data_IF_238654903830
#
_entry.id   IF_238654903830
#
_cell.length_a   1.000
_cell.length_b   1.000
_cell.length_c   1.000
_cell.angle_alpha   90.00
_cell.angle_beta   90.00
_cell.angle_gamma   90.00
#
_symmetry.space_group_name_H-M   'P 1'
#
loop_
_entity.id
_entity.type
_entity.pdbx_description
1 polymer ?
#
# COMPACT_ATOMS: atom_id res chain seq x y z
N UNK A 1 -18.00 -43.44 -0.90
CA UNK A 1 -17.29 -42.25 -0.62
C UNK A 1 -15.89 -42.69 -0.85
N UNK A 2 -15.26 -42.73 -1.36
CA UNK A 2 -13.63 -43.27 -1.82
C UNK A 2 -12.91 -42.04 -1.37
N UNK A 3 -11.86 -42.21 -0.15
CA UNK A 3 -10.88 -41.41 0.33
C UNK A 3 -9.75 -40.99 -0.84
N UNK A 4 -9.86 -39.76 -1.17
CA UNK A 4 -8.78 -39.13 -2.25
C UNK A 4 -7.67 -40.00 -1.54
N UNK A 5 -6.71 -40.42 -2.73
CA UNK A 5 -6.00 -40.99 -1.98
C UNK A 5 -4.31 -39.98 -2.50
N UNK A 6 -3.67 -40.15 -0.74
CA UNK A 6 -2.40 -39.54 -0.55
C UNK A 6 -1.96 -38.77 -2.03
N UNK A 7 -1.63 -39.85 -3.02
CA UNK A 7 -1.01 -39.17 -4.21
C UNK A 7 -1.75 -37.94 -4.97
N UNK A 8 -3.29 -37.76 -4.65
CA UNK A 8 -4.20 -36.80 -5.80
C UNK A 8 -3.29 -35.82 -4.93
N UNK A 9 -3.32 -35.35 -3.51
CA UNK A 9 -3.15 -34.53 -2.67
C UNK A 9 -1.94 -33.84 -2.97
N UNK A 10 -0.57 -34.49 -3.14
CA UNK A 10 0.68 -34.55 -3.44
C UNK A 10 0.44 -34.05 -4.60
N UNK A 11 -0.04 -34.41 -5.74
CA UNK A 11 -0.02 -33.41 -7.46
C UNK A 11 -0.45 -32.61 -7.03
N UNK A 12 -1.12 -32.11 -6.34
CA UNK A 12 -2.52 -30.50 -6.36
C UNK A 12 -1.68 -29.75 -5.39
N UNK A 13 -1.05 -29.96 -4.32
CA UNK A 13 -0.12 -29.20 -3.58
C UNK A 13 1.70 -28.68 -4.54
N UNK A 14 1.91 -29.91 -5.27
CA UNK A 14 2.67 -29.26 -6.26
C UNK A 14 2.51 -28.31 -7.60
N UNK A 15 1.05 -29.17 -7.89
CA UNK A 15 0.48 -27.81 -8.78
C UNK A 15 0.22 -26.56 -8.25
N UNK A 16 -0.23 -26.24 -6.62
CA UNK A 16 -0.49 -24.94 -6.65
C UNK A 16 1.01 -23.96 -6.31
N UNK A 17 1.77 -24.68 -6.13
CA UNK A 17 3.14 -24.16 -5.63
C UNK A 17 3.65 -23.88 -7.07
N UNK A 18 3.47 -24.64 -8.31
CA UNK A 18 4.00 -23.96 -9.72
C UNK A 18 3.20 -23.19 -10.39
N UNK A 19 2.00 -22.99 -9.82
CA UNK A 19 1.28 -21.61 -10.13
C UNK A 19 1.51 -20.34 -9.69
N UNK A 20 2.38 -20.45 -8.44
CA UNK A 20 2.89 -19.42 -7.88
C UNK A 20 4.26 -18.82 -8.56
N UNK A 21 4.95 -19.51 -9.45
CA UNK A 21 6.28 -19.31 -10.23
C UNK A 21 6.11 -18.94 -11.36
N UNK A 22 7.06 -18.01 -11.46
CA UNK A 22 7.02 -16.85 -12.70
C UNK A 22 7.38 -18.06 -14.10
N UNK A 23 6.52 -17.96 -15.26
CA UNK A 23 6.32 -18.21 -16.26
C UNK A 23 7.16 -17.61 -17.93
N UNK A 24 8.29 -18.32 -18.38
CA UNK A 24 8.89 -17.75 -19.65
C UNK A 24 7.85 -17.07 -20.80
N UNK A 25 6.75 -17.34 -20.46
CA UNK A 25 5.54 -17.19 -21.64
C UNK A 25 5.18 -15.81 -21.28
N UNK A 26 5.50 -15.52 -19.72
CA UNK A 26 4.81 -14.08 -19.57
C UNK A 26 5.63 -12.86 -19.90
N UNK A 27 7.00 -13.14 -20.34
CA UNK A 27 8.04 -12.30 -20.70
C UNK A 27 7.94 -12.28 -22.30
N UNK A 28 7.46 -12.99 -23.01
CA UNK A 28 7.41 -13.12 -24.47
C UNK A 28 6.78 -11.92 -25.12
N UNK A 29 5.26 -10.97 -24.45
CA UNK A 29 5.47 -10.03 -24.99
C UNK A 29 5.88 -8.78 -24.65
N UNK A 30 6.65 -9.18 -23.56
CA UNK A 30 7.72 -7.69 -23.23
C UNK A 30 9.28 -7.56 -24.73
N UNK A 31 9.61 -8.78 -24.99
CA UNK A 31 10.10 -9.53 -26.20
C UNK A 31 9.86 -8.32 -27.43
N UNK A 32 8.48 -8.79 -27.77
CA UNK A 32 8.22 -8.25 -29.05
C UNK A 32 8.00 -6.69 -29.30
N UNK A 33 7.69 -6.38 -28.22
CA UNK A 33 7.42 -4.82 -28.06
C UNK A 33 7.99 -4.21 -26.54
N UNK A 34 9.03 -3.82 -26.73
CA UNK A 34 9.64 -3.62 -25.02
C UNK A 34 9.70 -1.72 -25.58
N UNK A 35 8.80 -0.88 -26.28
CA UNK A 35 9.31 0.44 -26.18
C UNK A 35 8.01 1.46 -25.12
N UNK A 36 6.89 0.52 -25.18
CA UNK A 36 5.96 1.34 -24.15
C UNK A 36 6.28 0.89 -22.83
N UNK A 37 7.05 -0.20 -22.42
CA UNK A 37 7.19 -0.94 -21.17
C UNK A 37 8.73 -0.24 -20.74
N UNK A 38 9.43 0.09 -21.41
CA UNK A 38 11.03 1.03 -21.17
C UNK A 38 10.49 2.23 -20.92
N UNK A 39 9.27 2.44 -21.75
CA UNK A 39 9.06 4.48 -21.37
C UNK A 39 8.33 4.43 -20.00
N UNK A 40 7.55 3.94 -20.08
CA UNK A 40 6.58 3.59 -18.66
C UNK A 40 7.47 3.03 -17.31
N UNK A 41 8.59 2.49 -17.56
CA UNK A 41 9.17 2.04 -16.57
C UNK A 41 10.24 3.17 -16.04
N UNK A 42 10.22 4.04 -16.93
CA UNK A 42 11.24 5.36 -16.90
C UNK A 42 10.28 6.33 -16.27
N UNK A 43 9.28 6.93 -16.90
CA UNK A 43 8.53 7.62 -16.37
C UNK A 43 8.38 7.57 -14.39
N UNK A 44 7.32 6.02 -14.45
CA UNK A 44 7.04 5.89 -12.76
C UNK A 44 9.03 6.02 -12.61
N UNK A 45 10.11 5.64 -12.47
CA UNK A 45 11.07 5.39 -11.98
C UNK A 45 11.87 7.22 -11.62
N UNK A 46 11.06 8.34 -12.95
CA UNK A 46 11.50 9.19 -12.33
C UNK A 46 10.01 9.97 -10.80
N UNK A 47 9.40 9.41 -10.85
CA UNK A 47 8.15 10.06 -9.95
C UNK A 47 8.36 9.33 -8.72
N UNK A 48 8.94 7.91 -8.88
CA UNK A 48 8.87 6.94 -7.45
C UNK A 48 10.28 7.58 -6.94
N UNK A 49 11.50 7.63 -7.38
CA UNK A 49 12.80 8.43 -6.93
C UNK A 49 12.34 9.48 -5.49
N UNK A 50 11.88 10.50 -5.71
CA UNK A 50 11.18 11.20 -4.55
C UNK A 50 10.50 10.97 -3.44
N UNK A 51 9.70 9.98 -3.85
CA UNK A 51 8.78 9.14 -2.97
C UNK A 51 9.74 8.30 -2.50
N UNK A 52 10.16 7.18 -2.61
CA UNK A 52 10.99 6.50 -2.59
C UNK A 52 12.01 6.59 -1.61
N UNK A 53 12.99 8.08 -1.39
CA UNK A 53 14.10 8.32 -1.06
C UNK A 53 12.88 9.54 0.46
N UNK A 54 12.15 10.08 0.16
CA UNK A 54 10.93 10.86 1.37
C UNK A 54 10.59 9.50 2.21
N UNK A 55 10.03 8.73 1.85
CA UNK A 55 9.29 7.34 2.50
C UNK A 55 10.67 6.84 3.70
N UNK A 56 11.98 6.71 2.95
CA UNK A 56 13.17 6.09 3.56
C UNK A 56 13.87 7.06 4.90
N UNK A 57 13.40 8.32 4.69
CA UNK A 57 13.89 9.17 5.05
C UNK A 57 12.31 9.40 6.90
N UNK A 58 11.26 9.29 6.41
CA UNK A 58 10.17 9.53 7.74
C UNK A 58 9.99 8.64 7.78
N UNK A 59 10.53 7.19 7.76
CA UNK A 59 10.80 5.88 8.58
C UNK A 59 12.23 5.94 9.81
N UNK A 60 12.79 7.03 9.26
CA UNK A 60 13.86 7.03 10.29
C UNK A 60 15.03 6.15 9.99
N UNK A 61 14.66 5.14 8.99
CA UNK A 61 16.06 4.41 8.23
C UNK A 61 16.65 5.30 7.36
N UNK A 62 16.81 6.25 6.87
CA UNK A 62 17.26 7.20 5.87
C UNK A 62 16.76 6.88 4.62
N UNK A 63 17.21 7.83 3.36
CA UNK A 63 16.89 7.90 2.05
C UNK A 63 17.00 6.78 1.29
N UNK A 64 18.59 5.87 1.95
CA UNK A 64 19.27 4.98 1.17
C UNK A 64 18.24 3.47 1.35
N UNK A 65 17.75 3.90 2.39
CA UNK A 65 17.08 2.48 2.76
C UNK A 65 15.55 2.57 2.17
N UNK A 66 15.14 3.66 1.66
CA UNK A 66 13.81 3.77 0.61
C UNK A 66 14.08 3.06 -0.83
N UNK A 67 15.36 3.85 -0.57
CA UNK A 67 15.72 4.00 -2.21
C UNK A 67 16.10 2.16 -2.76
N UNK A 68 16.88 1.71 -1.58
CA UNK A 68 17.11 -0.01 -1.90
C UNK A 68 15.98 -0.52 -1.55
N UNK A 69 14.94 -0.39 -1.18
CA UNK A 69 13.36 -0.93 -1.02
C UNK A 69 12.94 -0.77 -2.46
N UNK A 70 13.23 0.01 -2.90
CA UNK A 70 12.42 0.38 -4.76
C UNK A 70 13.14 -0.17 -5.50
N UNK A 71 14.49 -1.06 -5.25
CA UNK A 71 15.38 -1.45 -6.31
C UNK A 71 14.94 -2.97 -6.39
N UNK A 72 15.04 -3.57 -4.78
CA UNK A 72 15.36 -4.57 -4.09
C UNK A 72 14.06 -5.72 -4.37
N UNK A 73 12.74 -4.64 -3.75
CA UNK A 73 11.54 -5.15 -3.67
C UNK A 73 11.03 -5.13 -5.30
N UNK A 74 11.31 -3.82 -5.92
CA UNK A 74 10.77 -3.75 -6.95
C UNK A 74 11.22 -4.66 -7.93
N UNK A 75 12.26 -5.19 -8.05
CA UNK A 75 12.66 -6.15 -8.93
C UNK A 75 12.30 -7.89 -8.80
N UNK A 76 11.98 -7.78 -7.53
CA UNK A 76 11.45 -9.41 -7.12
C UNK A 76 9.91 -9.24 -7.08
N UNK A 77 9.42 -8.49 -6.75
CA UNK A 77 8.14 -8.26 -6.94
C UNK A 77 7.55 -8.56 -8.55
N UNK A 78 8.70 -7.45 -9.21
CA UNK A 78 8.05 -7.19 -11.06
C UNK A 78 8.29 -8.58 -11.63
N UNK A 79 9.21 -9.61 -10.95
CA UNK A 79 9.15 -11.14 -11.31
C UNK A 79 8.32 -12.23 -10.73
N UNK A 80 8.36 -12.67 -9.69
CA UNK A 80 7.65 -13.18 -9.13
C UNK A 80 6.14 -13.04 -8.60
N UNK A 81 5.65 -11.04 -8.39
CA UNK A 81 4.24 -10.98 -8.23
C UNK A 81 3.37 -11.58 -9.10
N UNK A 82 2.27 -11.21 -9.18
CA UNK A 82 0.77 -12.04 -9.39
C UNK A 82 -0.01 -10.92 -10.85
N UNK A 83 0.92 -10.00 -10.78
CA UNK A 83 0.23 -8.78 -11.55
C UNK A 83 1.49 -8.26 -12.47
N UNK A 84 1.34 -8.23 -13.96
CA UNK A 84 2.07 -7.63 -14.70
C UNK A 84 2.24 -6.34 -15.00
N UNK A 85 1.59 -5.42 -14.28
CA UNK A 85 2.03 -4.12 -14.33
C UNK A 85 2.03 -3.44 -12.90
N UNK A 86 1.88 -4.36 -11.97
CA UNK A 86 2.08 -3.66 -10.68
C UNK A 86 3.52 -2.96 -10.23
N UNK A 87 3.97 -1.86 -10.01
CA UNK A 87 5.02 -0.88 -9.35
C UNK A 87 5.64 -1.41 -7.89
N UNK A 88 6.01 -2.02 -6.94
CA UNK A 88 6.50 -2.16 -5.98
C UNK A 88 7.51 -1.58 -5.00
N UNK A 89 7.80 -1.00 -3.80
CA UNK A 89 8.65 -1.00 -2.89
C UNK A 89 7.91 -0.03 -1.79
N UNK A 90 8.73 1.11 -1.20
CA UNK A 90 8.54 1.56 0.08
C UNK A 90 6.97 2.41 -0.06
N UNK A 91 5.77 2.56 0.65
CA UNK A 91 4.79 3.06 0.54
C UNK A 91 4.37 4.31 1.74
N UNK A 92 3.84 5.30 1.57
CA UNK A 92 3.28 5.96 2.96
C UNK A 92 2.88 5.43 4.09
N UNK A 93 2.07 4.44 3.48
CA UNK A 93 1.52 3.49 4.89
C UNK A 93 2.19 2.69 5.63
N UNK A 94 3.49 2.65 4.51
CA UNK A 94 3.99 1.41 5.15
C UNK A 94 4.74 2.02 6.05
N UNK A 95 5.49 3.31 6.06
CA UNK A 95 6.28 4.23 6.69
C UNK A 95 5.57 4.62 7.88
N UNK A 96 4.02 4.67 8.06
CA UNK A 96 3.06 4.98 9.50
C UNK A 96 3.07 4.16 10.24
N UNK A 97 3.12 2.28 9.85
CA UNK A 97 3.51 1.44 10.62
C UNK A 97 4.74 1.01 11.05
N UNK A 98 6.04 1.52 10.45
CA UNK A 98 7.25 1.40 10.56
C UNK A 98 7.91 2.51 11.75
N UNK A 99 6.98 3.75 11.76
CA UNK A 99 7.95 4.69 12.64
C UNK A 99 7.69 4.30 14.17
N UNK A 100 6.42 3.97 14.62
CA UNK A 100 6.81 3.16 15.98
C UNK A 100 7.10 1.62 16.16
N UNK A 101 7.64 1.20 15.28
CA UNK A 101 8.47 0.15 15.46
C UNK A 101 10.00 0.61 14.83
N UNK A 102 10.70 1.26 14.65
CA UNK A 102 11.47 1.95 14.80
C UNK A 102 11.91 2.34 16.27
N UNK A 103 10.74 3.24 16.76
CA UNK A 103 11.19 3.60 18.00
C UNK A 103 10.90 3.05 18.82
N UNK A 104 10.35 1.49 19.08
CA UNK A 104 10.16 1.09 19.52
C UNK A 104 11.87 -0.51 19.23
N UNK A 105 11.43 -1.20 19.01
CA UNK A 105 13.07 -2.35 17.96
C UNK A 105 13.96 -1.71 17.41
N UNK A 106 14.23 0.03 17.07
CA UNK A 106 15.16 0.12 16.07
C UNK A 106 15.54 -0.22 14.73
N UNK A 107 16.44 0.28 14.30
CA UNK A 107 16.56 0.36 12.84
C UNK A 107 16.78 -1.60 12.46
N UNK A 108 17.40 -1.82 13.02
CA UNK A 108 17.28 -3.83 13.08
C UNK A 108 16.17 -4.51 13.39
N UNK A 109 15.09 -4.07 14.31
CA UNK A 109 13.87 -4.20 14.99
C UNK A 109 13.23 -4.41 12.78
N UNK A 110 13.38 -3.30 12.53
CA UNK A 110 12.41 -3.28 11.33
C UNK A 110 12.90 -4.10 10.15
N UNK A 111 14.06 -4.46 10.17
CA UNK A 111 14.57 -5.45 9.07
C UNK A 111 14.04 -6.69 9.60
N UNK A 112 14.29 -7.16 10.97
CA UNK A 112 13.80 -7.96 11.17
C UNK A 112 11.97 -8.64 11.24
N UNK A 113 11.55 -7.86 11.35
CA UNK A 113 9.88 -7.82 11.28
C UNK A 113 9.62 -7.82 9.50
N UNK A 114 10.49 -7.33 8.33
CA UNK A 114 10.11 -6.87 7.32
C UNK A 114 10.43 -8.55 6.84
N UNK A 115 11.48 -9.42 7.06
CA UNK A 115 11.94 -10.60 6.92
C UNK A 115 10.49 -11.39 7.35
N UNK A 116 10.24 -11.11 8.46
CA UNK A 116 8.99 -11.93 9.17
C UNK A 116 7.71 -12.00 8.25
N UNK A 117 7.65 -10.72 8.12
CA UNK A 117 6.35 -9.88 7.61
C UNK A 117 6.66 -10.80 5.86
N UNK A 118 7.63 -10.81 5.67
CA UNK A 118 7.80 -11.89 4.33
C UNK A 118 7.65 -13.43 4.37
N UNK A 119 7.70 -13.63 5.32
CA UNK A 119 7.60 -15.64 5.81
C UNK A 119 6.24 -15.79 5.71
N UNK A 120 5.44 -14.67 6.21
CA UNK A 120 3.88 -14.43 6.50
C UNK A 120 3.34 -14.25 5.18
N UNK A 121 3.48 -13.50 4.84
CA UNK A 121 3.06 -13.44 3.10
C UNK A 121 3.45 -14.41 2.37
N UNK A 122 4.08 -15.65 2.50
CA UNK A 122 4.30 -16.55 1.65
C UNK A 122 3.41 -17.76 2.10
N UNK A 123 3.42 -17.56 3.35
CA UNK A 123 2.37 -18.72 4.09
C UNK A 123 0.98 -18.59 3.50
N UNK A 124 0.48 -17.20 3.75
CA UNK A 124 -0.49 -16.44 3.11
C UNK A 124 -0.70 -17.19 2.00
N UNK A 125 0.32 -17.24 1.20
CA UNK A 125 0.08 -16.86 -0.60
C UNK A 125 -0.06 -18.86 -0.70
N UNK A 126 0.27 -19.65 0.04
CA UNK A 126 0.35 -20.74 -0.42
C UNK A 126 -0.73 -21.59 0.41
N UNK A 127 -1.60 -20.53 1.55
CA UNK A 127 -2.98 -20.88 2.22
C UNK A 127 -4.02 -20.54 1.13
N UNK A 128 -3.57 -19.81 0.01
CA UNK A 128 -4.84 -19.28 -1.13
C UNK A 128 -5.49 -18.14 -0.44
N UNK A 129 -5.13 -17.62 0.78
CA UNK A 129 -5.77 -16.36 0.96
C UNK A 129 -5.49 -15.33 0.30
N UNK A 130 -4.75 -14.86 -0.25
CA UNK A 130 -4.82 -13.57 -0.99
C UNK A 130 -6.29 -13.74 -1.89
N UNK A 131 -7.55 -14.28 -2.43
CA UNK A 131 -8.68 -14.52 -2.82
C UNK A 131 -9.37 -13.33 -1.74
N UNK A 132 -9.22 -13.79 -0.82
CA UNK A 132 -10.04 -13.29 0.85
C UNK A 132 -10.40 -11.46 0.82
N UNK A 133 -9.66 -10.59 0.68
CA UNK A 133 -9.16 -9.26 0.70
C UNK A 133 -10.34 -8.55 -0.66
N UNK A 134 -10.74 -9.32 -1.53
CA UNK A 134 -11.70 -8.83 -2.43
C UNK A 134 -13.28 -8.95 -1.56
N UNK A 135 -13.16 -9.23 -0.49
CA UNK A 135 -14.79 -9.21 0.72
C UNK A 135 -14.58 -7.81 1.14
N UNK A 136 -13.17 -7.08 1.25
CA UNK A 136 -12.79 -6.13 1.93
C UNK A 136 -13.81 -4.70 2.23
N UNK A 137 -14.65 -4.32 2.82
CA UNK A 137 -15.59 -3.09 2.31
C UNK A 137 -14.99 -2.20 1.83
N UNK A 138 -15.36 -1.21 1.01
CA UNK A 138 -14.88 0.47 0.62
C UNK A 138 -15.00 1.24 1.53
N UNK A 139 -16.14 1.10 2.58
CA UNK A 139 -16.05 2.04 3.19
C UNK A 139 -14.58 1.75 4.64
N UNK A 140 -14.18 0.78 4.76
CA UNK A 140 -13.06 0.82 5.62
C UNK A 140 -11.81 0.79 4.80
N UNK A 141 -11.72 0.50 3.48
CA UNK A 141 -10.51 1.18 2.53
C UNK A 141 -10.39 2.42 2.30
N UNK A 142 -11.63 2.67 2.37
CA UNK A 142 -11.52 4.33 2.10
C UNK A 142 -11.28 5.61 3.45
N UNK A 143 -11.68 4.77 4.54
CA UNK A 143 -11.40 5.35 5.80
C UNK A 143 -10.20 5.28 5.93
N UNK A 144 -9.61 4.37 6.39
CA UNK A 144 -8.00 3.60 6.33
C UNK A 144 -7.11 4.73 5.33
N UNK A 145 -7.39 4.55 4.32
CA UNK A 145 -6.74 5.40 2.98
C UNK A 145 -6.71 7.12 3.68
N UNK A 146 -7.70 7.66 3.94
CA UNK A 146 -7.42 8.71 4.11
C UNK A 146 -7.20 9.21 5.23
N UNK A 147 -7.34 8.43 6.81
CA UNK A 147 -7.08 8.01 7.78
C UNK A 147 -5.19 8.16 7.56
N UNK A 148 -4.54 7.16 6.93
CA UNK A 148 -2.89 7.15 6.08
C UNK A 148 -2.72 8.47 5.76
N UNK A 149 -3.22 8.67 5.15
CA UNK A 149 -3.39 10.64 4.37
C UNK A 149 -2.69 11.73 5.27
N UNK A 150 -4.01 11.61 6.51
CA UNK A 150 -3.72 12.38 7.35
C UNK A 150 -2.14 12.47 8.42
N UNK A 151 -2.30 11.32 8.31
CA UNK A 151 -0.54 10.50 9.56
C UNK A 151 -0.04 10.93 8.67
N UNK A 152 0.54 10.83 7.27
CA UNK A 152 1.74 10.96 6.69
C UNK A 152 1.64 12.27 6.42
N UNK A 153 0.79 13.20 6.47
CA UNK A 153 0.75 14.70 6.56
C UNK A 153 1.04 15.45 7.96
N UNK A 154 0.90 14.56 8.93
CA UNK A 154 1.45 14.93 10.18
C UNK A 154 3.19 14.62 10.23
N UNK A 155 3.02 13.56 9.54
CA UNK A 155 4.83 13.37 9.86
C UNK A 155 5.86 14.09 8.64
N UNK A 156 5.23 15.11 8.16
CA UNK A 156 5.78 15.43 7.48
C UNK A 156 5.97 17.27 8.20
N UNK A 157 5.41 17.12 9.00
CA UNK A 157 5.55 18.43 9.46
C UNK A 157 6.63 19.33 10.03
N UNK A 158 7.44 18.63 11.31
CA UNK A 158 9.15 18.62 11.32
C UNK A 158 9.51 18.96 9.91
N UNK A 159 9.69 17.72 9.26
CA UNK A 159 10.80 18.45 8.16
C UNK A 159 10.66 19.50 7.00
N UNK A 160 8.97 19.81 7.32
CA UNK A 160 8.74 21.17 6.15
C UNK A 160 8.82 22.39 7.23
N UNK A 161 8.84 22.54 8.56
CA UNK A 161 9.14 23.45 8.94
C UNK A 161 10.80 23.51 9.43
N UNK A 162 11.63 22.35 9.58
CA UNK A 162 13.02 22.74 9.45
C UNK A 162 13.61 22.01 10.65
N UNK A 163 12.62 21.30 11.60
CA UNK A 163 12.40 21.25 13.04
C UNK A 163 13.20 19.66 12.94
N UNK A 164 14.42 19.16 13.51
CA UNK A 164 14.98 18.06 13.35
C UNK A 164 14.68 17.38 14.70
N UNK A 165 14.30 18.15 15.60
CA UNK A 165 14.83 17.85 17.09
C UNK A 165 13.37 17.76 17.72
N UNK A 166 12.17 17.34 16.93
CA UNK A 166 10.54 17.53 17.09
C UNK A 166 10.48 16.51 18.60
N UNK A 167 10.01 16.37 19.36
CA UNK A 167 9.87 15.36 20.71
C UNK A 167 8.10 15.13 20.51
N UNK A 168 8.12 13.76 20.98
CA UNK A 168 6.90 12.79 21.05
C UNK A 168 6.54 11.96 20.76
N UNK A 169 6.19 11.07 21.52
CA UNK A 169 5.99 9.64 21.17
C UNK A 169 5.21 9.05 19.91
N UNK A 170 4.14 10.26 19.77
CA UNK A 170 2.64 9.94 18.53
C UNK A 170 3.26 11.15 17.56
N UNK A 171 2.96 10.71 15.92
CA UNK A 171 3.43 11.53 15.07
C UNK A 171 2.47 12.91 15.39
N UNK A 172 1.25 12.73 15.81
CA UNK A 172 0.25 14.09 15.72
C UNK A 172 0.99 14.67 17.17
N UNK A 173 1.97 14.33 18.07
CA UNK A 173 2.50 15.20 18.96
C UNK A 173 3.56 15.50 18.55
N UNK A 174 4.75 14.95 18.28
CA UNK A 174 5.79 15.28 17.13
C UNK A 174 5.27 17.05 16.24
N UNK A 175 4.29 16.05 15.60
CA UNK A 175 3.43 17.25 14.44
C UNK A 175 3.56 18.73 15.49
N UNK A 176 3.09 18.91 16.28
CA UNK A 176 2.56 19.50 17.45
C UNK A 176 3.63 20.57 18.01
N UNK A 177 4.69 19.45 18.19
CA UNK A 177 6.03 20.22 19.18
C UNK A 177 6.80 20.60 17.79
N UNK A 178 6.90 20.69 16.81
CA UNK A 178 7.41 21.42 15.60
C UNK A 178 6.63 22.59 15.28
N UNK A 179 5.59 22.76 15.30
CA UNK A 179 4.56 23.36 14.92
C UNK A 179 5.53 24.62 15.92
N UNK A 180 5.09 24.40 17.63
CA UNK A 180 5.28 25.36 18.23
C UNK A 180 6.51 25.34 18.61
N UNK A 181 7.46 25.00 18.01
CA UNK A 181 9.09 25.20 18.33
C UNK A 181 9.59 25.85 16.98
N UNK A 182 8.97 25.67 15.69
CA UNK A 182 8.95 26.50 14.72
C UNK A 182 8.63 28.27 15.11
N UNK A 183 7.25 28.29 15.81
CA UNK A 183 7.31 29.80 16.30
C UNK A 183 7.86 30.57 17.05
N UNK A 184 8.76 29.63 17.98
CA UNK A 184 10.08 30.26 19.15
C UNK A 184 11.17 30.50 17.95
N UNK A 185 11.45 29.80 16.80
CA UNK A 185 12.60 29.65 15.35
C UNK A 185 11.97 29.86 14.38
N UNK A 186 11.44 31.12 13.94
CA UNK A 186 10.40 30.95 12.82
C UNK A 186 12.09 31.27 11.49
N UNK A 187 12.62 30.03 10.61
CA UNK A 187 13.06 30.21 9.40
C UNK A 187 11.87 29.90 7.84
N UNK A 188 11.66 31.17 7.42
CA UNK A 188 10.28 30.87 6.68
C UNK A 188 11.04 30.20 5.96
N UNK A 189 11.97 30.02 5.20
CA UNK A 189 13.08 29.48 3.98
C UNK A 189 12.74 28.06 3.82
N UNK A 190 12.79 26.63 4.88
CA UNK A 190 12.07 26.10 4.58
C UNK A 190 10.94 25.31 4.75
N UNK A 191 9.67 26.14 5.34
CA UNK A 191 8.33 25.33 5.19
C UNK A 191 8.17 26.19 3.22
N UNK A 192 8.75 27.25 2.90
CA UNK A 192 8.46 28.19 1.89
C UNK A 192 8.91 27.28 0.53
N UNK A 193 9.94 26.78 0.82
CA UNK A 193 10.82 25.46 -0.19
C UNK A 193 9.57 24.30 -0.54
N UNK A 194 9.45 23.74 0.62
CA UNK A 194 8.01 22.68 1.03
C UNK A 194 7.12 23.25 0.38
N UNK A 195 6.34 23.84 0.30
CA UNK A 195 4.82 24.75 -0.18
C UNK A 195 5.21 24.78 -1.61
N UNK A 196 6.42 25.54 -1.98
CA UNK A 196 6.49 25.74 -3.55
C UNK A 196 6.77 24.25 -4.15
N UNK A 197 7.14 23.47 -3.66
CA UNK A 197 7.21 22.10 -4.38
C UNK A 197 5.70 21.44 -4.17
N UNK A 198 4.85 21.67 -2.84
CA UNK A 198 3.73 21.17 -2.83
C UNK A 198 2.94 21.49 -4.24
N UNK A 199 3.29 22.92 -3.89
CA UNK A 199 2.65 23.86 -5.06
C UNK A 199 2.65 23.06 -7.00
N UNK A 200 3.98 23.24 -7.00
CA UNK A 200 4.12 22.67 -8.16
C UNK A 200 3.80 21.11 -8.68
N UNK A 201 3.63 20.68 -7.76
CA UNK A 201 3.51 19.07 -7.85
C UNK A 201 1.85 19.24 -8.25
N UNK A 202 1.04 19.46 -7.52
CA UNK A 202 -0.13 19.74 -7.42
C UNK A 202 -1.04 20.58 -8.76
N UNK A 203 -0.09 21.77 -8.73
CA UNK A 203 -0.62 22.64 -10.03
C UNK A 203 0.14 22.05 -11.21
N UNK A 204 1.30 21.89 -11.61
CA UNK A 204 1.71 20.94 -12.80
C UNK A 204 1.10 20.03 -12.91
N UNK A 205 0.98 19.19 -12.08
CA UNK A 205 0.35 17.71 -12.18
C UNK A 205 -1.23 18.06 -12.98
N UNK A 206 -1.99 19.13 -12.53
CA UNK A 206 -3.27 19.33 -13.61
C UNK A 206 -3.21 19.98 -15.13
N UNK A 207 -1.74 20.85 -14.87
CA UNK A 207 -1.94 21.46 -16.37
C UNK A 207 -1.15 20.28 -17.36
N UNK A 208 -0.34 19.64 -17.07
CA UNK A 208 0.14 18.72 -17.81
C UNK A 208 0.46 17.74 -17.51
N UNK A 209 -0.62 16.29 -17.15
CA UNK A 209 -0.14 15.29 -16.67
C UNK A 209 0.69 14.16 -16.94
N UNK A 210 1.36 14.69 -17.93
CA UNK A 210 2.03 13.56 -18.59
C UNK A 210 3.70 13.85 -17.87
N UNK A 211 4.12 15.03 -17.41
CA UNK A 211 5.15 15.63 -16.77
C UNK A 211 5.39 14.97 -15.65
N UNK A 212 6.59 14.56 -14.98
CA UNK A 212 6.55 13.83 -13.69
C UNK A 212 6.79 15.29 -12.67
N UNK A 213 5.94 16.32 -12.39
CA UNK A 213 6.15 17.03 -11.52
C UNK A 213 6.94 16.96 -10.35
N UNK A 214 6.97 15.95 -9.51
CA UNK A 214 7.88 16.07 -8.26
C UNK A 214 8.88 15.51 -8.65
N UNK A 215 9.59 14.97 -9.27
CA UNK A 215 11.10 15.10 -10.11
C UNK A 215 11.40 16.32 -10.34
N UNK A 216 10.87 17.19 -11.17
CA UNK A 216 10.44 18.40 -11.46
C UNK A 216 10.90 19.40 -10.47
N UNK A 217 9.79 19.65 -9.62
CA UNK A 217 10.11 20.38 -8.61
C UNK A 217 11.18 19.98 -7.44
N UNK A 218 11.55 18.42 -7.17
CA UNK A 218 12.30 18.55 -6.37
C UNK A 218 13.73 19.09 -7.14
N UNK A 219 14.07 18.38 -8.74
CA UNK A 219 15.40 19.25 -9.54
C UNK A 219 15.04 20.79 -9.09
N UNK A 220 14.24 21.50 -9.65
CA UNK A 220 14.08 22.50 -9.34
C UNK A 220 14.39 23.33 -7.81
N UNK A 221 13.88 22.70 -6.97
CA UNK A 221 14.18 23.35 -4.92
C UNK A 221 15.87 22.77 -4.68
N UNK A 222 15.85 21.71 -5.38
CA UNK A 222 17.66 21.71 -5.04
C UNK A 222 18.62 22.19 -6.10
N UNK A 223 18.76 22.79 -7.04
CA UNK A 223 19.14 23.62 -7.87
C UNK A 223 19.24 25.07 -7.31
N UNK A 224 17.86 25.50 -6.80
CA UNK A 224 17.66 26.84 -5.52
C UNK A 224 18.28 27.06 -4.89
N UNK A 225 17.88 25.82 -4.14
CA UNK A 225 19.27 25.80 -2.38
C UNK A 225 20.44 25.82 -2.65
N UNK A 226 21.22 25.13 -4.29
CA UNK A 226 22.59 25.31 -4.35
C UNK A 226 22.90 26.52 -5.11
N UNK A 227 22.36 27.07 -5.74
CA UNK A 227 22.35 28.43 -6.39
C UNK A 227 22.66 29.88 -5.18
N UNK A 228 21.31 29.36 -4.49
CA UNK A 228 21.40 31.01 -3.52
C UNK A 228 21.95 30.48 -2.10
N UNK A 229 22.80 29.16 -2.27
CA UNK A 229 23.17 28.94 -0.89
C UNK A 229 22.71 28.93 0.43
N UNK A 230 21.48 27.91 0.09
CA UNK A 230 20.50 28.41 1.29
C UNK A 230 20.37 27.32 2.03
N UNK A 231 20.45 27.90 3.67
CA UNK A 231 20.86 27.09 4.74
C UNK A 231 19.49 26.14 4.96
N UNK A 232 19.57 24.98 4.36
CA UNK A 232 18.67 23.85 4.33
C UNK A 232 18.62 22.31 4.63
N UNK A 233 18.68 21.57 5.71
CA UNK A 233 19.05 20.10 5.76
C UNK A 233 18.80 19.49 4.45
N UNK A 234 19.65 19.18 4.07
CA UNK A 234 20.10 17.70 3.01
C UNK A 234 19.84 16.16 3.40
N UNK A 235 19.15 15.64 2.53
CA UNK A 235 19.60 14.10 2.62
C UNK A 235 20.49 13.92 2.56
N UNK A 236 21.98 14.28 2.31
CA UNK A 236 23.37 13.87 2.76
C UNK A 236 23.71 12.68 2.36
N UNK A 237 25.16 12.05 2.46
CA UNK A 237 25.56 10.84 1.74
C UNK A 237 25.16 9.86 1.52
N UNK A 238 24.56 9.77 0.61
CA UNK A 238 23.63 8.32 0.02
C UNK A 238 24.72 7.22 -0.74
N UNK A 239 24.98 5.70 -0.18
CA UNK A 239 25.84 4.88 -0.60
C UNK A 239 25.57 4.72 -2.11
N UNK A 240 26.80 4.68 -2.94
CA UNK A 240 26.87 4.85 -4.33
C UNK A 240 26.58 3.25 -4.74
N UNK A 241 26.58 2.27 -3.82
CA UNK A 241 26.14 0.83 -4.01
C UNK A 241 25.41 0.22 -3.26
N UNK A 242 24.23 -1.25 -3.44
CA UNK A 242 23.81 -1.77 -2.28
C UNK A 242 24.30 -1.97 -1.62
N UNK A 243 24.31 -2.49 -0.72
CA UNK A 243 25.27 -2.83 0.38
C UNK A 243 24.98 -4.60 0.40
N UNK A 244 25.86 -5.34 0.91
CA UNK A 244 26.26 -6.92 0.37
C UNK A 244 24.80 -7.22 1.69
N UNK A 245 24.35 -8.74 1.11
CA UNK A 245 23.33 -8.84 1.69
C UNK A 245 23.82 -9.75 2.83
N UNK A 246 22.95 -9.48 4.02
CA UNK A 246 23.18 -10.00 5.57
C UNK A 246 21.91 -10.16 6.39
N UNK A 247 22.25 -11.30 7.03
CA UNK A 247 21.32 -11.83 8.13
C UNK A 247 21.59 -10.96 9.59
N UNK A 248 22.81 -10.12 10.01
CA UNK A 248 23.31 -9.83 11.06
C UNK A 248 22.45 -9.41 11.91
N UNK A 249 20.94 -8.76 11.39
CA UNK A 249 19.87 -7.96 11.90
C UNK A 249 19.59 -8.73 12.80
N UNK A 250 18.93 -10.05 12.47
CA UNK A 250 17.97 -11.45 12.83
C UNK A 250 18.65 -12.10 14.19
N UNK A 251 18.05 -12.10 15.07
CA UNK A 251 18.38 -12.72 16.50
C UNK A 251 16.72 -13.69 16.54
N UNK A 252 17.04 -14.90 17.01
CA UNK A 252 16.21 -16.00 16.94
C UNK A 252 15.27 -15.56 18.36
N UNK A 253 16.09 -15.02 19.17
CA UNK A 253 15.67 -14.74 20.21
C UNK A 253 14.46 -13.63 20.56
N UNK A 254 14.53 -12.57 19.46
CA UNK A 254 13.35 -11.46 18.96
C UNK A 254 12.04 -12.05 18.73
N UNK A 255 11.99 -12.87 18.13
CA UNK A 255 11.10 -13.37 16.93
C UNK A 255 9.63 -13.12 17.41
N UNK A 256 9.71 -13.52 19.26
CA UNK A 256 8.24 -13.51 19.88
C UNK A 256 7.95 -12.36 20.02
N UNK A 257 8.82 -11.62 19.92
CA UNK A 257 8.64 -9.77 20.59
C UNK A 257 8.01 -9.17 19.28
N UNK A 258 8.76 -9.92 18.10
CA UNK A 258 8.75 -9.03 16.24
C UNK A 258 7.52 -9.61 15.81
N UNK A 259 6.54 -10.64 16.68
CA UNK A 259 5.89 -11.61 16.04
C UNK A 259 4.78 -10.50 15.97
N UNK A 260 4.30 -9.56 16.55
CA UNK A 260 2.66 -8.87 16.15
C UNK A 260 3.35 -7.97 15.47
N UNK A 261 4.05 -7.19 15.76
CA UNK A 261 4.91 -5.84 14.03
C UNK A 261 4.83 -6.59 12.83
N UNK A 262 5.17 -7.86 12.75
CA UNK A 262 5.20 -8.51 11.59
C UNK A 262 4.14 -9.05 11.04
N UNK A 263 3.10 -9.47 11.90
CA UNK A 263 1.53 -9.90 11.68
C UNK A 263 1.38 -8.13 11.17
N UNK A 264 1.59 -7.25 11.42
CA UNK A 264 0.41 -5.95 11.08
C UNK A 264 0.67 -5.68 9.72
N UNK A 265 2.39 -5.56 9.93
CA UNK A 265 3.25 -5.48 8.19
C UNK A 265 2.78 -6.61 7.35
N UNK A 266 2.69 -7.65 7.52
CA UNK A 266 2.18 -8.53 6.47
C UNK A 266 0.71 -8.31 6.30
N UNK A 267 0.08 -8.08 6.94
CA UNK A 267 -1.50 -7.43 6.72
C UNK A 267 -2.00 -6.46 6.15
N UNK A 268 -0.66 -5.27 5.92
CA UNK A 268 -0.52 -4.01 5.58
C UNK A 268 -0.43 -4.28 3.85
N UNK A 269 0.72 -4.91 3.69
CA UNK A 269 1.31 -5.30 2.97
C UNK A 269 0.69 -6.34 2.31
N UNK A 270 0.17 -6.97 2.29
CA UNK A 270 -1.03 -8.24 1.35
C UNK A 270 -2.54 -7.08 1.45
N UNK A 271 -2.89 -6.36 1.87
CA UNK A 271 -3.98 -5.49 1.80
C UNK A 271 -3.50 -4.44 0.48
N UNK A 272 -3.10 -3.52 0.82
CA UNK A 272 -2.16 -2.55 -0.04
C UNK A 272 -1.76 -3.31 -1.38
N UNK A 273 -1.04 -4.22 -1.27
CA UNK A 273 -0.84 -4.94 -2.68
C UNK A 273 -1.42 -5.20 -3.32
N UNK A 274 -2.72 -6.17 -2.80
CA UNK A 274 -3.71 -6.83 -3.62
C UNK A 274 -5.02 -5.42 -4.27
N UNK A 275 -4.76 -4.51 -2.87
CA UNK A 275 -5.62 -3.53 -3.83
C UNK A 275 -5.57 -2.84 -4.97
N UNK A 276 -3.80 -2.18 -5.05
CA UNK A 276 -3.32 -1.95 -5.73
C UNK A 276 -2.93 -2.79 -7.09
N UNK A 277 -3.10 -4.02 -7.21
CA UNK A 277 -3.56 -5.29 -8.23
C UNK A 277 -4.87 -5.03 -9.04
N UNK A 278 -5.42 -4.86 -7.98
CA UNK A 278 -7.25 -4.49 -8.31
C UNK A 278 -7.35 -3.42 -9.22
N UNK A 279 -6.73 -2.51 -8.35
CA UNK A 279 -6.71 -1.44 -9.36
C UNK A 279 -6.05 -0.89 -10.91
N UNK A 280 -5.03 -1.57 -10.18
CA UNK A 280 -4.91 -2.30 -11.66
C UNK A 280 -5.72 -2.59 -12.99
N UNK A 281 -5.94 -4.00 -12.45
CA UNK A 281 -7.24 -5.03 -13.35
C UNK A 281 -8.33 -3.73 -13.45
N UNK A 282 -8.89 -2.92 -12.65
CA UNK A 282 -9.95 -1.91 -12.78
C UNK A 282 -9.51 -0.79 -14.14
N UNK A 283 -8.10 -0.80 -14.54
CA UNK A 283 -7.82 -0.13 -15.71
C UNK A 283 -7.59 -0.92 -17.00
N UNK A 284 -8.24 -2.06 -17.14
CA UNK A 284 -8.00 -2.40 -18.44
C UNK A 284 -7.07 -3.19 -18.93
N UNK A 285 -6.07 -2.93 -17.98
CA UNK A 285 -4.73 -3.67 -19.22
C UNK A 285 -4.42 -5.41 -18.67
N UNK A 286 -4.36 -6.11 -19.76
CA UNK A 286 -4.53 -7.47 -20.29
C UNK A 286 -4.85 -8.38 -19.06
N UNK A 287 -4.91 -9.34 -18.73
CA UNK A 287 -5.36 -10.64 -17.82
C UNK A 287 -5.56 -9.81 -16.37
N UNK A 288 -6.49 -10.79 -15.61
CA UNK A 288 -6.15 -9.92 -14.01
C UNK A 288 -5.26 -10.69 -13.66
N UNK A 289 -4.70 -10.08 -12.04
CA UNK A 289 -3.57 -10.59 -11.68
C UNK A 289 -4.21 -12.10 -11.18
N UNK A 290 -2.92 -12.50 -10.20
CA UNK A 290 -3.23 -13.95 -9.59
C UNK A 290 -3.10 -13.39 -8.04
N UNK A 291 -4.21 -13.37 -7.58
CA UNK A 291 -3.88 -12.88 -5.82
C UNK A 291 -2.98 -13.74 -4.96
N UNK A 292 -2.90 -14.96 -4.89
CA UNK A 292 -1.75 -15.53 -4.34
C UNK A 292 -0.76 -15.59 -4.92
N UNK A 293 -0.16 -15.74 -5.84
CA UNK A 293 0.62 -15.30 -6.76
C UNK A 293 1.27 -13.53 -6.51
N UNK A 294 0.45 -12.98 -5.96
CA UNK A 294 0.71 -11.79 -5.71
C UNK A 294 1.45 -11.34 -4.10
N UNK A 295 0.77 -12.15 -3.42
CA UNK A 295 1.25 -12.62 -2.32
C UNK A 295 2.56 -12.82 -1.91
N UNK A 296 2.99 -14.03 -2.64
CA UNK A 296 3.85 -14.99 -2.95
C UNK A 296 4.91 -14.03 -3.42
N UNK A 297 5.02 -13.31 -4.49
CA UNK A 297 6.13 -12.37 -4.98
C UNK A 297 6.11 -11.28 -4.11
N UNK A 298 5.09 -10.45 -3.41
CA UNK A 298 5.50 -9.49 -1.88
C UNK A 298 6.19 -10.17 -0.47
N UNK A 299 5.83 -11.49 -0.43
CA UNK A 299 6.49 -12.29 0.58
C UNK A 299 8.04 -12.25 0.31
N UNK A 300 8.36 -12.88 -1.09
CA UNK A 300 9.76 -13.04 -1.81
C UNK A 300 10.16 -11.28 -1.29
N UNK A 301 9.49 -10.43 -2.16
CA UNK A 301 10.60 -9.05 -1.84
C UNK A 301 10.51 -8.61 -0.32
N UNK A 302 9.36 -8.78 0.15
CA UNK A 302 9.83 -8.59 1.75
C UNK A 302 11.10 -9.49 2.80
N UNK A 303 11.13 -10.50 1.58
CA UNK A 303 12.41 -11.51 2.72
C UNK A 303 13.11 -10.94 2.51
N UNK A 304 13.67 -10.16 0.46
CA UNK A 304 14.82 -9.90 -0.10
C UNK A 304 15.38 -7.96 0.38
N UNK A 305 14.27 -7.00 0.48
CA UNK A 305 14.97 -5.98 0.95
C UNK A 305 15.30 -5.92 1.88
N UNK A 306 15.15 -6.59 3.15
CA UNK A 306 15.71 -6.63 4.07
C UNK A 306 17.42 -6.50 4.79
N UNK A 307 17.55 -7.52 3.78
CA UNK A 307 18.76 -8.68 3.36
C UNK A 307 19.88 -7.68 3.05
N UNK A 308 19.38 -6.44 2.52
CA UNK A 308 20.17 -5.15 1.76
C UNK A 308 19.90 -3.88 2.61
N UNK A 309 19.51 -4.11 3.74
CA UNK A 309 19.31 -2.85 4.66
C UNK A 309 18.02 -2.09 4.02
N UNK A 310 16.92 -2.82 3.27
CA UNK A 310 15.91 -2.20 2.81
C UNK A 310 14.12 -2.00 3.69
N UNK A 311 13.86 -1.17 3.62
CA UNK A 311 12.36 -1.22 4.55
C UNK A 311 11.51 -2.79 4.37
N UNK A 312 10.13 -2.55 4.57
CA UNK A 312 9.30 -3.76 4.00
C UNK A 312 8.56 -2.59 3.00
N UNK A 313 7.98 -3.28 1.65
CA UNK A 313 7.20 -2.97 1.16
C UNK A 313 6.37 -3.56 0.52
N UNK A 314 5.40 -2.50 -0.23
CA UNK A 314 4.11 -2.92 -0.77
C UNK A 314 3.73 -2.49 -2.57
N UNK A 315 3.03 -2.92 -2.78
CA UNK A 315 2.31 -2.59 -4.40
C UNK A 315 1.90 -1.27 -3.72
N UNK A 316 1.92 -0.60 -4.60
CA UNK A 316 2.14 1.09 -4.35
C UNK A 316 0.95 1.32 -6.22
N UNK A 317 -0.24 1.90 -5.17
CA UNK A 317 -1.47 2.51 -5.96
C UNK A 317 -1.25 3.34 -6.90
N UNK A 318 -0.64 4.07 -6.54
CA UNK A 318 0.02 5.67 -7.32
C UNK A 318 0.91 5.46 -8.81
N UNK A 319 1.82 4.49 -7.99
CA UNK A 319 2.54 4.12 -8.70
C UNK A 319 2.11 3.45 -10.14
N UNK A 320 1.52 2.03 -9.66
CA UNK A 320 0.78 1.58 -10.30
C UNK A 320 0.07 1.99 -11.41
N UNK A 321 -0.90 2.92 -10.79
CA UNK A 321 -1.92 3.61 -11.79
C UNK A 321 -0.73 4.60 -12.68
N UNK A 322 0.31 4.97 -12.44
CA UNK A 322 1.30 6.13 -12.99
C UNK A 322 1.70 4.82 -14.51
N UNK A 323 2.07 4.06 -14.41
CA UNK A 323 2.51 2.72 -15.16
C UNK A 323 1.87 2.58 -15.69
N UNK A 324 0.21 2.46 -15.52
CA UNK A 324 -0.40 1.85 -16.49
C UNK A 324 -0.98 3.11 -17.30
N UNK A 325 -1.12 4.53 -17.00
CA UNK A 325 -1.39 5.27 -17.15
C UNK A 325 -0.38 5.63 -18.69
N UNK A 326 1.32 5.40 -18.44
CA UNK A 326 2.26 5.46 -18.97
C UNK A 326 2.30 4.35 -20.30
N UNK A 327 1.25 3.71 -20.67
CA UNK A 327 1.33 2.42 -21.70
C UNK A 327 2.12 1.22 -20.93
N UNK A 328 2.65 0.94 -20.06
CA UNK A 328 2.91 -0.55 -19.50
C UNK A 328 1.99 -1.26 -19.89
N UNK A 329 2.43 -2.72 -20.04
CA UNK A 329 1.37 -3.86 -20.41
C UNK A 329 2.05 -5.24 -19.92
N UNK A 330 3.54 -4.57 -19.38
CA UNK A 330 4.53 -6.04 -19.27
C UNK A 330 5.14 -6.13 -17.70
N UNK A 331 5.56 -7.02 -17.40
CA UNK A 331 6.63 -7.10 -16.25
C UNK A 331 7.66 -6.32 -16.37
N UNK A 332 7.91 -6.11 -17.77
CA UNK A 332 9.18 -5.00 -17.93
C UNK A 332 8.88 -3.94 -17.87
N UNK A 333 8.26 -3.34 -17.76
CA UNK A 333 7.89 -1.80 -17.02
C UNK A 333 8.18 -1.79 -15.53
N UNK A 334 7.80 -2.37 -14.40
CA UNK A 334 8.10 -2.65 -13.18
C UNK A 334 9.63 -2.75 -13.26
N UNK A 335 10.33 -3.79 -13.95
CA UNK A 335 11.38 -4.16 -13.57
C UNK A 335 12.39 -3.05 -14.47
N UNK A 336 12.12 -2.13 -15.32
CA UNK A 336 12.53 -1.30 -15.83
C UNK A 336 12.94 -0.26 -14.35
N UNK A 337 11.83 0.37 -14.12
CA UNK A 337 11.69 1.29 -12.99
C UNK A 337 12.39 0.82 -11.83
N UNK A 338 12.95 -0.30 -11.72
CA UNK A 338 13.65 -0.65 -10.36
C UNK A 338 15.17 -0.66 -11.02
N UNK A 339 15.50 -1.32 -12.33
CA UNK A 339 16.81 -0.71 -12.93
C UNK A 339 17.10 0.57 -13.13
N UNK A 340 16.68 1.38 -13.43
CA UNK A 340 16.94 3.15 -13.40
C UNK A 340 17.13 3.26 -12.38
N UNK A 341 16.37 3.25 -10.89
CA UNK A 341 16.61 3.48 -9.72
C UNK A 341 17.83 2.92 -9.65
N UNK A 342 18.06 1.91 -9.73
CA UNK A 342 19.75 1.30 -9.38
C UNK A 342 20.58 1.99 -10.25
N UNK A 343 20.52 2.08 -11.41
CA UNK A 343 21.27 3.09 -12.63
C UNK A 343 21.39 4.55 -11.82
N UNK A 344 20.07 4.93 -10.98
CA UNK A 344 20.68 6.27 -10.53
C UNK A 344 20.97 6.71 -9.60
N UNK A 345 21.37 5.47 -8.57
CA UNK A 345 21.98 4.99 -6.86
C UNK A 345 23.04 5.39 -7.56
N UNK A 346 23.52 4.39 -8.31
CA UNK A 346 25.24 4.23 -8.61
C UNK A 346 25.56 5.09 -9.57
N UNK A 347 24.93 6.12 -10.47
CA UNK A 347 25.64 7.30 -10.83
C UNK A 347 25.37 8.33 -10.79
N UNK A 348 24.39 8.81 -9.95
CA UNK A 348 23.58 10.10 -9.30
C UNK A 348 24.25 10.22 -7.67
N UNK A 349 23.96 9.62 -7.02
CA UNK A 349 24.50 9.49 -5.51
C UNK A 349 24.63 10.49 -5.15
N UNK A 350 25.41 11.60 -5.97
CA UNK A 350 26.13 12.89 -5.34
C UNK A 350 24.73 14.21 -5.45
N UNK A 351 24.18 13.71 -6.70
CA UNK A 351 23.11 14.51 -6.97
C UNK A 351 22.11 14.29 -6.10
N UNK A 352 21.51 12.78 -5.58
CA UNK A 352 20.63 12.78 -4.88
C UNK A 352 20.88 13.42 -3.28
N UNK A 353 22.01 13.16 -2.84
CA UNK A 353 22.85 13.81 -1.57
C UNK A 353 22.30 15.19 -1.19
N UNK A 354 22.38 16.10 -2.38
CA UNK A 354 22.05 17.27 -2.19
C UNK A 354 20.40 17.73 -2.13
N UNK A 355 19.61 16.88 -2.03
CA UNK A 355 18.36 17.26 -2.14
C UNK A 355 18.07 17.79 -1.05
N UNK A 356 16.56 18.58 -0.86
CA UNK A 356 16.24 19.23 0.38
C UNK A 356 15.47 18.03 1.26
N UNK A 357 15.91 17.88 2.28
CA UNK A 357 14.61 17.09 2.98
C UNK A 357 13.33 17.91 3.22
N UNK A 358 13.35 19.44 3.02
CA UNK A 358 12.07 20.42 2.84
C UNK A 358 10.68 19.93 1.38
N UNK A 359 12.14 19.72 0.70
CA UNK A 359 11.99 19.33 -0.90
C UNK A 359 11.26 18.14 -0.91
N UNK A 360 11.46 16.59 -0.24
CA UNK A 360 10.69 15.75 -0.14
C UNK A 360 9.75 15.89 0.55
N UNK A 361 9.77 16.41 1.54
CA UNK A 361 8.32 16.83 2.71
C UNK A 361 7.14 17.26 1.80
N UNK A 362 7.77 18.29 0.91
CA UNK A 362 6.04 18.76 -0.31
C UNK A 362 5.66 18.00 -1.01
N UNK A 363 7.10 16.84 -1.57
CA UNK A 363 6.58 15.69 -2.65
C UNK A 363 5.30 14.88 -1.37
N UNK A 364 5.68 14.19 -0.32
CA UNK A 364 4.91 13.74 0.47
C UNK A 364 3.57 14.47 0.86
N UNK A 365 3.91 15.43 1.28
CA UNK A 365 2.36 16.30 1.68
C UNK A 365 1.82 16.77 0.27
N UNK A 366 2.17 16.74 -1.04
CA UNK A 366 1.54 17.07 -2.26
C UNK A 366 0.75 15.36 -2.84
N UNK A 367 1.74 14.37 -1.91
CA UNK A 367 0.83 13.08 -2.12
C UNK A 367 -0.32 12.46 -1.47
N UNK A 368 -0.68 13.14 -0.50
CA UNK A 368 -1.19 13.13 0.87
C UNK A 368 -2.66 13.70 0.18
N UNK A 369 -2.49 14.84 -0.27
CA UNK A 369 -3.78 15.84 -0.96
C UNK A 369 -4.38 14.99 -2.12
N UNK A 370 -3.30 13.96 -2.31
CA UNK A 370 -4.27 13.10 -3.91
C UNK A 370 -4.48 11.90 -3.81
N UNK A 371 -3.85 10.84 -2.44
CA UNK A 371 -4.76 10.13 -1.78
C UNK A 371 -5.99 9.84 -1.15
N UNK A 372 -6.30 11.54 -0.73
CA UNK A 372 -7.90 11.64 -0.65
C UNK A 372 -9.05 11.49 -1.75
N UNK A 373 -9.43 10.37 -2.10
CA UNK A 373 -10.49 10.52 -2.96
C UNK A 373 -11.75 10.76 -2.48
N UNK A 374 -11.73 12.16 -2.67
CA UNK A 374 -12.83 13.09 -2.47
C UNK A 374 -14.59 12.46 -2.90
N UNK A 375 -14.10 11.75 -4.58
CA UNK A 375 -15.21 11.15 -5.27
C UNK A 375 -16.05 9.98 -4.32
N UNK A 376 -15.27 9.20 -3.49
CA UNK A 376 -15.65 8.08 -3.43
C UNK A 376 -16.09 7.93 -1.82
N UNK A 377 -15.56 9.33 -0.98
CA UNK A 377 -16.04 9.57 -0.20
C UNK A 377 -17.21 9.56 0.29
N UNK A 378 -17.60 10.78 -1.07
CA UNK A 378 -18.57 11.65 -1.34
C UNK A 378 -20.32 9.90 -1.22
N UNK A 379 -19.39 9.27 -2.81
CA UNK A 379 -20.37 8.27 -2.82
C UNK A 379 -20.61 7.33 -1.46
N UNK A 380 -20.21 7.45 -0.42
CA UNK A 380 -19.85 6.09 0.39
C UNK A 380 -21.06 6.90 1.16
N UNK A 381 -20.38 8.54 2.06
CA UNK A 381 -21.52 8.99 2.48
C UNK A 381 -23.21 9.37 1.98
N UNK A 382 -23.17 9.68 0.72
CA UNK A 382 -24.50 9.27 0.03
C UNK A 382 -25.25 7.99 0.21
N UNK A 383 -24.26 7.03 0.16
CA UNK A 383 -24.99 5.16 -0.08
C UNK A 383 -25.91 5.25 1.66
N UNK A 384 -25.33 4.93 2.47
CA UNK A 384 -25.75 4.98 3.91
C UNK A 384 -24.92 5.44 5.10
N UNK A 385 -25.86 5.63 6.26
CA UNK A 385 -25.40 5.82 7.61
C UNK A 385 -24.58 4.66 8.02
N UNK A 386 -24.63 3.80 7.42
CA UNK A 386 -23.99 2.45 8.17
C UNK A 386 -22.25 2.44 7.77
N UNK A 387 -22.35 2.59 6.26
CA UNK A 387 -21.10 2.60 5.67
C UNK A 387 -20.04 4.10 5.99
N UNK A 388 -21.14 5.30 6.44
CA UNK A 388 -19.95 6.42 6.91
C UNK A 388 -19.75 6.23 7.78
N UNK A 389 -20.23 5.61 8.84
CA UNK A 389 -20.63 5.01 10.45
C UNK A 389 -18.64 4.21 10.59
N UNK A 390 -18.90 3.52 9.72
CA UNK A 390 -17.51 2.16 9.34
C UNK A 390 -16.48 3.24 8.87
N UNK A 391 -16.51 4.21 8.01
CA UNK A 391 -15.53 4.45 7.07
C UNK A 391 -14.45 5.71 8.34
N UNK A 392 -15.97 6.29 9.01
CA UNK A 392 -15.71 7.52 9.62
C UNK A 392 -14.53 6.78 11.30
N UNK A 393 -15.44 5.48 11.46
CA UNK A 393 -14.92 4.97 12.74
C UNK A 393 -13.32 4.22 12.45
N UNK A 394 -12.98 3.80 10.94
CA UNK A 394 -11.48 3.27 10.82
C UNK A 394 -10.87 4.47 10.41
N UNK A 395 -11.38 5.71 9.83
CA UNK A 395 -10.30 6.70 9.66
C UNK A 395 -9.95 7.45 11.35
N UNK A 396 -10.78 7.51 12.17
CA UNK A 396 -10.45 7.90 13.65
C UNK A 396 -9.29 6.88 14.21
N UNK A 397 -9.43 5.64 14.31
CA UNK A 397 -8.63 4.49 14.67
C UNK A 397 -7.49 4.32 13.76
N UNK A 398 -7.57 5.17 12.95
CA UNK A 398 -6.29 5.07 11.91
C UNK A 398 -5.50 6.04 12.34
N UNK A 399 -5.86 7.43 12.76
CA UNK A 399 -5.18 8.60 13.26
C UNK A 399 -4.96 8.46 14.70
N UNK A 400 -5.63 8.07 15.50
CA UNK A 400 -5.63 8.12 16.67
C UNK A 400 -4.71 6.96 17.62
N UNK A 401 -4.84 6.04 17.14
CA UNK A 401 -4.30 4.68 17.39
C UNK A 401 -2.92 4.08 16.62
N UNK A 402 -3.62 2.84 16.11
CA UNK A 402 -2.47 2.31 14.92
C UNK A 402 -3.75 1.77 13.55
N UNK A 403 -2.40 1.94 12.72
CA UNK A 403 -3.43 1.20 11.12
C UNK A 403 -3.72 -0.22 11.53
N UNK A 404 -3.09 -1.46 12.38
CA UNK A 404 -3.33 -2.71 12.71
C UNK A 404 -5.01 -2.82 13.17
N UNK A 405 -4.96 -2.25 14.21
CA UNK A 405 -6.43 -2.24 15.25
C UNK A 405 -7.41 -1.05 14.30
N UNK A 406 -6.65 -0.09 13.33
CA UNK A 406 -7.86 0.70 12.49
C UNK A 406 -8.84 -0.43 11.38
N UNK A 407 -7.32 -1.14 10.78
CA UNK A 407 -7.93 -2.21 10.23
C UNK A 407 -8.94 -3.61 10.81
N UNK A 408 -8.76 -3.89 11.86
CA UNK A 408 -9.73 -5.29 12.61
C UNK A 408 -10.70 -4.32 12.82
N UNK A 409 -10.59 -3.12 13.51
CA UNK A 409 -11.80 -2.48 14.03
C UNK A 409 -12.94 -2.24 12.93
N UNK A 410 -12.24 -1.50 11.48
CA UNK A 410 -13.01 -1.24 10.73
C UNK A 410 -13.78 -2.51 9.77
N UNK A 411 -13.24 -3.57 10.11
CA UNK A 411 -13.60 -5.16 9.44
C UNK A 411 -14.42 -5.68 10.31
N UNK A 412 -14.01 -5.65 11.87
CA UNK A 412 -15.25 -5.95 13.01
C UNK A 412 -16.53 -5.03 12.49
N UNK A 413 -16.03 -4.11 12.41
CA UNK A 413 -17.65 -3.06 12.16
C UNK A 413 -18.62 -3.51 11.07
N UNK A 414 -17.33 -3.69 9.96
CA UNK A 414 -18.40 -4.07 8.88
C UNK A 414 -19.26 -5.16 8.92
N UNK A 415 -18.33 -6.36 9.22
CA UNK A 415 -18.93 -7.57 9.65
C UNK A 415 -20.31 -7.94 10.43
N UNK A 416 -20.40 -7.59 11.72
CA UNK A 416 -21.44 -6.69 12.27
C UNK A 416 -22.76 -5.70 11.55
N UNK A 417 -22.30 -5.27 10.71
CA UNK A 417 -23.43 -4.71 9.99
C UNK A 417 -23.90 -5.55 8.96
N UNK A 418 -23.17 -6.38 8.17
CA UNK A 418 -23.41 -6.76 7.42
C UNK A 418 -24.26 -7.90 7.84
N UNK A 419 -23.69 -8.76 9.00
CA UNK A 419 -25.04 -9.76 10.11
C UNK A 419 -26.17 -9.07 9.97
N UNK A 420 -25.88 -7.67 10.76
CA UNK A 420 -27.06 -7.24 10.93
C UNK A 420 -28.42 -7.31 9.35
N UNK A 421 -27.46 -6.32 8.52
CA UNK A 421 -28.63 -6.34 7.07
C UNK A 421 -28.65 -8.24 6.53
N UNK A 422 -28.23 -8.88 6.59
CA UNK A 422 -28.46 -10.18 6.33
C UNK A 422 -29.47 -11.00 7.49
N UNK A 423 -29.75 -10.16 8.98
CA UNK A 423 -30.36 -10.49 9.82
C UNK A 423 -31.77 -9.92 9.28
N UNK A 424 -31.86 -8.80 8.83
CA UNK A 424 -33.23 -7.81 8.54
C UNK A 424 -33.76 -8.07 7.27
N UNK A 425 -32.91 -8.71 6.82
CA UNK A 425 -33.68 -9.17 4.91
C UNK A 425 -33.88 -10.56 4.90
N UNK A 426 -34.09 -11.28 5.98
CA UNK A 426 -35.08 -12.43 6.39
C UNK A 426 -36.31 -11.77 6.55
N UNK A 427 -37.25 -11.92 5.90
CA UNK A 427 -38.48 -11.73 5.50
C UNK A 427 -39.36 -13.41 5.79
N UNK A 428 -40.13 -13.77 7.12
CA UNK A 428 -40.88 -14.28 7.35
C UNK A 428 -42.28 -14.05 6.84
N UNK A 429 -42.71 -14.41 5.71
CA UNK A 429 -44.29 -13.85 5.15
C UNK A 429 -45.42 -15.47 4.66
N UNK A 430 -46.26 -15.60 5.48
CA UNK A 430 -47.04 -16.24 5.76
C UNK A 430 -48.22 -16.23 4.08
N UNK A 431 -48.02 -17.30 3.44
CA UNK A 431 -48.59 -17.73 2.24
C UNK A 431 -49.66 -18.13 1.78
N UNK A 432 -50.70 -17.76 1.68
CA UNK A 432 -51.65 -17.97 1.18
C UNK A 432 -51.88 -19.17 0.23
N UNK A 433 -52.06 -20.30 1.12
CA UNK A 433 -52.52 -21.84 0.22
C UNK A 433 -52.94 -22.11 -0.92
N UNK A 434 -54.00 -21.37 -1.62
CA UNK A 434 -55.02 -20.55 -2.26
C UNK A 434 -53.41 -20.55 -3.74
N UNK A 435 -52.59 -20.37 -3.65
CA UNK A 435 -51.58 -19.93 -4.57
C UNK A 435 -50.64 -20.96 -4.85
N UNK A 436 -51.09 -22.42 -4.14
CA UNK A 436 -50.08 -23.41 -4.49
C UNK A 436 -50.83 -23.95 -5.39
N UNK A 437 -50.37 -24.66 -6.75
CA UNK A 437 -50.64 -24.74 -7.91
C UNK A 437 -51.29 -26.14 -8.00
N UNK A 438 -51.59 -26.58 -7.12
CA UNK A 438 -51.42 -28.47 -6.92
C UNK A 438 -53.16 -29.27 -6.02
N UNK A 439 -54.08 -27.99 -5.49
CA UNK A 439 -54.51 -28.83 -4.44
C UNK A 439 -55.86 -27.86 -4.78
N UNK A 440 -57.06 -29.71 -5.06
CA UNK A 440 -58.70 -29.47 -5.01
C UNK A 440 -59.17 -28.53 -4.05
N UNK A 441 -60.37 -27.45 -4.59
CA UNK A 441 -61.22 -26.89 -3.82
C UNK A 441 -61.06 -26.96 -2.34
N UNK A 442 -61.66 -28.46 -2.37
CA UNK A 442 -62.34 -29.07 -1.05
C UNK A 442 -61.07 -29.38 0.22
N UNK A 443 -59.56 -29.89 -0.23
CA UNK A 443 -58.27 -30.11 0.18
C UNK A 443 -57.89 -28.65 0.49
N UNK A 444 -58.13 -27.74 -0.17
CA UNK A 444 -57.64 -26.33 -0.02
C UNK A 444 -58.70 -25.86 1.43
N UNK A 445 -59.92 -26.06 1.99
CA UNK A 445 -60.51 -25.66 3.11
C UNK A 445 -60.08 -26.52 3.82
N UNK A 446 -59.79 -27.44 3.76
CA UNK A 446 -59.30 -28.58 5.30
C UNK A 446 -58.03 -27.78 5.41
N UNK A 447 -57.13 -27.88 4.74
CA UNK A 447 -55.71 -27.00 4.54
C UNK A 447 -55.77 -26.11 5.09
N UNK A 448 -56.39 -24.70 5.36
CA UNK A 448 -56.75 -23.87 6.17
C UNK A 448 -56.85 -23.55 7.15
N UNK A 449 -57.47 -24.84 7.85
CA UNK A 449 -57.97 -24.42 9.27
C UNK A 449 -56.29 -25.31 10.07
N UNK A 450 -55.91 -25.74 9.11
CA UNK A 450 -54.80 -26.69 9.77
C UNK A 450 -53.40 -26.51 9.62
N UNK A 451 -53.23 -25.93 8.67
CA UNK A 451 -51.69 -25.38 7.82
C UNK A 451 -51.81 -24.32 7.46
N UNK A 452 -50.57 -23.80 8.12
CA UNK A 452 -50.01 -22.35 8.20
C UNK A 452 -48.58 -22.44 7.11
N UNK A 453 -48.20 -21.95 5.89
CA UNK A 453 -47.49 -21.92 5.33
C UNK A 453 -46.46 -20.85 5.23
N UNK A 454 -45.26 -20.76 5.62
CA UNK A 454 -44.77 -19.96 5.65
C UNK A 454 -43.79 -19.65 4.47
N UNK A 455 -43.25 -19.31 3.89
CA UNK A 455 -42.50 -18.47 2.59
C UNK A 455 -40.81 -17.71 3.66
N UNK A 456 -39.94 -18.47 3.66
CA UNK A 456 -38.77 -17.73 4.01
C UNK A 456 -37.88 -16.95 2.80
N UNK A 457 -38.06 -15.31 2.93
CA UNK A 457 -36.89 -14.77 1.89
C UNK A 457 -35.98 -14.92 2.71
N UNK A 458 -34.45 -15.35 2.47
CA UNK A 458 -33.17 -14.92 2.78
C UNK A 458 -32.05 -14.97 1.80
N UNK A 459 -31.19 -14.06 2.22
CA UNK A 459 -30.29 -13.91 1.42
C UNK A 459 -29.05 -14.93 1.57
#
# INVERSE_FOLDING_TARGET
MSEPTKRTRTNDALRAVSALLPRWSEWKPALRAPGSDLLAGLIVALVALPLALGFGVSTGLGAAAGLTTAIIAGVVAAVFGGSRVQVSGPTGAMTVVLVPIVAEYGPTGVLAVGLLAGIILLVLAVAGIGRAVRYMPAPVIEGFTAGIAVVIALQQVPSALGITDAEGDKVWQSAFDAARSFVAHASILTPAVAIAVAIVMLVGGRLAPKIPFSLVAVAAATVATQLFDLDIARIGTIPSSLSAPSLGFFHLGDVTALLAPACAVAALAALESLLSATAADSMGVGARHNPDRELFGQGLANIAAPLFGGIPATGAIARTAVNVRSGARTRLAALTHAVILAVIMYSAAGLVADIPLAALAGVLLATTVRMVETASIRAITRAGRGDTVVMAATFLVTVVFDLVTAVAVGVGFAAVLALRAVARSATVEQVPLNTLDAVSAEEGDLLREHIVAYRIDGA
#
